data_IF_700234682885
#
_entry.id   IF_700234682885
#
_cell.length_a   1.000
_cell.length_b   1.000
_cell.length_c   1.000
_cell.angle_alpha   90.00
_cell.angle_beta   90.00
_cell.angle_gamma   90.00
#
_symmetry.space_group_name_H-M   'P 1'
#
loop_
_entity.id
_entity.type
_entity.pdbx_description
1 polymer ?
#
# COMPACT_ATOMS: atom_id res chain seq x y z
N UNK A 1 -0.69 -20.11 -5.40
CA UNK A 1 -1.18 -21.10 -6.75
C UNK A 1 -1.98 -21.30 -6.52
N UNK A 2 -3.28 -21.41 -5.77
CA UNK A 2 -5.03 -21.31 -5.92
C UNK A 2 -5.78 -20.78 -7.03
N UNK A 3 -5.39 -19.18 -6.66
CA UNK A 3 -5.99 -17.89 -7.28
C UNK A 3 -5.45 -18.30 -8.93
N UNK A 4 -4.09 -18.71 -9.10
CA UNK A 4 -3.35 -18.50 -10.15
C UNK A 4 -3.93 -19.57 -11.43
N UNK A 5 -4.04 -20.58 -10.92
CA UNK A 5 -4.88 -22.00 -11.18
C UNK A 5 -6.46 -21.97 -11.44
N UNK A 6 -6.90 -21.44 -10.77
CA UNK A 6 -8.32 -20.94 -11.34
C UNK A 6 -8.56 -20.34 -12.03
N UNK A 7 -7.75 -18.96 -12.72
CA UNK A 7 -7.93 -18.10 -13.75
C UNK A 7 -7.27 -18.64 -14.80
N UNK A 8 -6.34 -20.01 -14.90
CA UNK A 8 -6.24 -20.35 -16.18
C UNK A 8 -7.35 -21.34 -16.28
N UNK A 9 -7.88 -21.94 -15.66
CA UNK A 9 -9.12 -23.06 -15.85
C UNK A 9 -10.37 -22.37 -16.29
N UNK A 10 -10.32 -20.81 -15.56
CA UNK A 10 -11.51 -20.37 -16.13
C UNK A 10 -11.32 -19.52 -17.72
N UNK A 11 -10.23 -19.44 -18.00
CA UNK A 11 -9.91 -19.30 -19.36
C UNK A 11 -10.15 -20.63 -20.42
N UNK A 12 -9.39 -21.16 -19.71
CA UNK A 12 -9.80 -23.16 -20.61
C UNK A 12 -10.80 -23.41 -20.76
N UNK A 13 -11.92 -23.26 -19.62
CA UNK A 13 -13.77 -23.39 -19.66
C UNK A 13 -14.25 -22.69 -20.79
N UNK A 14 -13.58 -21.52 -20.76
CA UNK A 14 -14.54 -20.23 -21.69
C UNK A 14 -14.28 -20.23 -23.28
N UNK A 15 -12.62 -20.80 -23.27
CA UNK A 15 -12.43 -21.53 -25.15
C UNK A 15 -12.86 -22.55 -25.50
N UNK A 16 -13.08 -23.70 -24.39
CA UNK A 16 -13.13 -24.75 -24.29
C UNK A 16 -12.15 -25.33 -25.70
N UNK A 17 -10.80 -25.42 -24.87
CA UNK A 17 -9.52 -25.24 -25.88
C UNK A 17 -8.43 -25.29 -25.32
N UNK A 18 -7.63 -25.92 -25.14
CA UNK A 18 -6.56 -26.65 -24.56
C UNK A 18 -5.09 -25.40 -24.68
N UNK A 19 -4.81 -25.15 -24.16
CA UNK A 19 -3.40 -23.94 -23.76
C UNK A 19 -2.56 -24.39 -25.36
N UNK A 20 -2.41 -25.07 -25.85
CA UNK A 20 -1.66 -25.44 -26.87
C UNK A 20 -2.84 -24.84 -28.65
N UNK A 21 -3.78 -24.90 -28.02
CA UNK A 21 -4.78 -24.52 -29.01
C UNK A 21 -4.94 -23.01 -29.23
N UNK A 22 -4.93 -21.86 -28.12
CA UNK A 22 -5.21 -20.72 -27.75
C UNK A 22 -4.38 -19.83 -28.66
N UNK A 23 -5.30 -18.88 -29.29
CA UNK A 23 -4.94 -17.77 -30.15
C UNK A 23 -4.67 -16.29 -29.30
N UNK A 24 -4.46 -15.19 -29.58
CA UNK A 24 -4.58 -13.94 -29.67
C UNK A 24 -6.40 -13.65 -29.47
N UNK A 25 -7.13 -13.74 -30.53
CA UNK A 25 -8.56 -13.71 -30.29
C UNK A 25 -9.10 -14.40 -29.49
N UNK A 26 -8.88 -15.34 -28.97
CA UNK A 26 -9.97 -16.14 -27.51
C UNK A 26 -9.44 -15.39 -26.68
N UNK A 27 -8.48 -14.94 -25.97
CA UNK A 27 -8.17 -14.04 -25.17
C UNK A 27 -8.20 -12.59 -25.07
N UNK A 28 -8.73 -12.03 -26.15
CA UNK A 28 -9.44 -10.92 -26.44
C UNK A 28 -10.73 -10.56 -26.20
N UNK A 29 -11.03 -12.10 -26.60
CA UNK A 29 -13.27 -11.66 -26.11
C UNK A 29 -13.31 -12.25 -24.86
N UNK A 30 -12.76 -13.36 -24.25
CA UNK A 30 -11.90 -13.45 -22.49
C UNK A 30 -12.51 -12.03 -21.72
N UNK A 31 -10.92 -11.50 -22.39
CA UNK A 31 -10.70 -10.00 -21.71
C UNK A 31 -12.29 -8.87 -22.07
N UNK A 32 -12.98 -9.33 -22.89
CA UNK A 32 -13.93 -8.49 -23.68
C UNK A 32 -15.14 -9.45 -22.72
N UNK A 33 -15.47 -10.52 -22.53
CA UNK A 33 -16.20 -11.14 -21.62
C UNK A 33 -16.23 -10.28 -19.81
N UNK A 34 -15.21 -10.51 -19.68
CA UNK A 34 -14.79 -9.96 -18.49
C UNK A 34 -15.26 -8.50 -17.92
N UNK A 35 -14.98 -7.22 -19.06
CA UNK A 35 -15.57 -6.39 -19.26
C UNK A 35 -16.73 -6.15 -19.16
N UNK A 36 -17.68 -6.82 -20.03
CA UNK A 36 -19.17 -6.62 -20.54
C UNK A 36 -19.96 -7.54 -19.56
N UNK A 37 -19.15 -7.83 -18.52
CA UNK A 37 -20.09 -9.24 -17.36
C UNK A 37 -20.88 -7.88 -16.98
N UNK A 38 -22.07 -8.72 -15.99
CA UNK A 38 -22.90 -7.63 -15.24
C UNK A 38 -22.18 -7.08 -13.74
N UNK A 39 -20.99 -7.72 -13.82
CA UNK A 39 -20.10 -6.61 -12.22
C UNK A 39 -18.71 -7.03 -13.25
N UNK A 40 -18.36 -5.62 -14.25
CA UNK A 40 -17.34 -5.87 -14.99
C UNK A 40 -16.02 -5.49 -14.37
N UNK A 41 -15.05 -6.52 -14.62
CA UNK A 41 -13.53 -7.03 -13.55
C UNK A 41 -12.68 -5.24 -14.03
N UNK A 42 -12.41 -4.41 -12.62
CA UNK A 42 -11.09 -4.02 -12.60
C UNK A 42 -10.38 -3.78 -13.46
N UNK A 43 -9.97 -2.43 -14.10
CA UNK A 43 -9.10 -2.73 -14.65
C UNK A 43 -7.84 -3.08 -14.06
N UNK A 44 -7.46 -3.08 -12.60
CA UNK A 44 -6.22 -3.70 -11.64
C UNK A 44 -6.38 -5.44 -11.67
N UNK A 45 -7.62 -5.48 -11.15
CA UNK A 45 -8.45 -6.88 -11.82
C UNK A 45 -7.48 -7.55 -12.96
N UNK A 46 -7.80 -7.20 -14.31
CA UNK A 46 -7.81 -7.58 -15.87
C UNK A 46 -6.14 -7.26 -15.74
N UNK A 47 -5.49 -6.13 -15.31
CA UNK A 47 -3.69 -6.49 -15.75
C UNK A 47 -3.34 -7.33 -14.67
N UNK A 48 -3.69 -7.73 -13.77
CA UNK A 48 -3.48 -9.14 -12.26
C UNK A 48 -3.51 -10.32 -13.26
N UNK A 49 -4.75 -10.95 -14.27
CA UNK A 49 -4.60 -11.57 -14.67
C UNK A 49 -4.27 -11.76 -16.10
N UNK A 50 -4.16 -10.82 -16.44
CA UNK A 50 -2.72 -10.63 -17.99
C UNK A 50 -1.80 -11.01 -17.38
N UNK A 51 -1.01 -10.40 -16.03
CA UNK A 51 0.57 -10.82 -15.33
C UNK A 51 0.02 -12.24 -15.36
N UNK A 52 -0.90 -12.83 -14.79
CA UNK A 52 -0.61 -13.90 -14.12
C UNK A 52 -0.87 -15.01 -15.29
N UNK A 53 -1.03 -14.64 -16.71
CA UNK A 53 -1.76 -15.50 -17.56
C UNK A 53 0.04 -15.89 -18.35
N UNK A 54 0.79 -14.04 -18.43
CA UNK A 54 2.05 -14.23 -18.71
C UNK A 54 2.74 -14.67 -18.28
N UNK A 55 3.04 -15.09 -16.82
CA UNK A 55 3.66 -15.95 -16.32
C UNK A 55 3.24 -17.57 -16.46
N UNK A 56 1.79 -18.12 -16.85
CA UNK A 56 2.11 -19.33 -17.54
C UNK A 56 2.41 -19.61 -18.93
N UNK A 57 2.52 -18.53 -19.86
CA UNK A 57 2.42 -18.70 -21.14
C UNK A 57 3.97 -18.66 -21.23
N UNK A 58 4.85 -17.91 -20.43
CA UNK A 58 6.59 -18.37 -19.97
C UNK A 58 6.61 -19.37 -19.89
N UNK A 59 6.04 -20.48 -18.69
CA UNK A 59 6.33 -21.86 -18.14
C UNK A 59 5.87 -22.36 -19.24
N UNK A 60 4.67 -22.64 -20.10
CA UNK A 60 4.46 -23.23 -21.26
C UNK A 60 5.41 -23.20 -22.39
N UNK A 61 5.72 -21.82 -22.96
CA UNK A 61 6.27 -21.78 -23.82
C UNK A 61 7.94 -21.91 -24.04
N UNK A 62 8.46 -21.84 -22.85
CA UNK A 62 10.38 -21.83 -22.43
C UNK A 62 10.34 -23.44 -22.38
N UNK A 63 11.55 -23.77 -23.86
CA UNK A 63 11.82 -24.58 -24.25
C UNK A 63 12.42 -25.96 -22.78
N UNK A 64 13.21 -25.12 -21.78
CA UNK A 64 13.75 -26.02 -20.84
C UNK A 64 12.68 -26.36 -20.00
N UNK A 65 11.55 -26.87 -20.01
CA UNK A 65 10.32 -26.79 -19.59
C UNK A 65 10.12 -28.52 -20.02
N UNK A 66 10.69 -28.84 -21.19
CA UNK A 66 10.27 -29.88 -22.16
C UNK A 66 8.84 -29.61 -22.92
N UNK A 67 7.56 -28.44 -22.32
CA UNK A 67 6.27 -28.23 -22.86
C UNK A 67 6.09 -28.55 -24.33
N UNK A 68 6.78 -27.38 -25.07
CA UNK A 68 6.53 -27.23 -26.47
C UNK A 68 6.73 -28.54 -27.50
N UNK A 69 7.96 -29.17 -27.14
CA UNK A 69 8.40 -30.43 -27.62
C UNK A 69 6.79 -31.55 -27.33
N UNK A 70 6.91 -31.61 -26.38
CA UNK A 70 5.66 -32.98 -25.43
C UNK A 70 4.51 -32.76 -26.36
N UNK A 71 4.15 -31.05 -26.08
CA UNK A 71 2.88 -30.82 -27.39
C UNK A 71 3.10 -31.62 -28.50
N UNK A 72 4.24 -30.91 -29.15
CA UNK A 72 4.41 -31.37 -30.68
C UNK A 72 3.97 -32.97 -31.02
N UNK A 73 4.79 -33.47 -30.30
CA UNK A 73 4.94 -34.74 -30.39
C UNK A 73 3.73 -35.65 -30.18
N UNK A 74 2.73 -35.35 -28.94
CA UNK A 74 1.62 -35.83 -28.38
C UNK A 74 0.72 -35.47 -28.89
N UNK A 75 0.11 -33.93 -29.27
CA UNK A 75 -1.05 -33.45 -30.47
C UNK A 75 -0.74 -32.14 -31.59
N UNK A 76 0.79 -32.29 -32.43
CA UNK A 76 0.49 -31.75 -33.32
C UNK A 76 0.81 -30.63 -33.45
N UNK A 77 0.77 -29.73 -31.95
CA UNK A 77 0.47 -28.88 -31.61
C UNK A 77 1.93 -27.87 -30.77
N UNK A 78 2.11 -26.47 -30.78
CA UNK A 78 2.93 -25.87 -29.71
C UNK A 78 2.17 -24.58 -29.18
N UNK A 79 2.44 -25.01 -27.24
CA UNK A 79 1.84 -23.55 -27.09
C UNK A 79 2.93 -22.88 -27.67
N UNK A 80 1.73 -21.39 -27.85
CA UNK A 80 2.39 -20.20 -28.33
C UNK A 80 2.49 -19.10 -27.31
N UNK A 81 3.06 -17.56 -27.57
CA UNK A 81 2.96 -16.52 -26.71
C UNK A 81 1.44 -16.23 -27.37
N UNK A 82 0.20 -15.59 -26.63
CA UNK A 82 -1.08 -15.22 -27.02
C UNK A 82 -0.97 -13.94 -26.21
N UNK A 83 -0.25 -13.44 -25.62
CA UNK A 83 -0.14 -11.73 -24.74
C UNK A 83 0.92 -11.31 -25.35
N UNK A 84 1.07 -10.62 -26.04
CA UNK A 84 1.91 -9.49 -26.55
C UNK A 84 1.93 -8.19 -26.12
N UNK A 85 2.85 -7.34 -26.38
CA UNK A 85 3.25 -5.82 -25.88
C UNK A 85 1.73 -5.32 -26.59
N UNK A 86 1.08 -5.22 -28.16
CA UNK A 86 0.11 -5.15 -28.77
C UNK A 86 -1.65 -5.10 -28.22
N UNK A 87 -1.55 -6.69 -27.50
CA UNK A 87 -3.03 -7.04 -27.09
C UNK A 87 -2.63 -7.04 -25.72
N UNK A 88 -1.99 -6.38 -25.08
CA UNK A 88 -1.73 -6.05 -23.35
C UNK A 88 -2.48 -4.87 -22.82
N UNK A 89 -3.11 -4.89 -22.15
CA UNK A 89 -3.59 -3.27 -21.22
C UNK A 89 -2.34 -3.12 -20.52
N UNK A 90 -1.79 -1.82 -21.73
CA UNK A 90 -0.79 -0.83 -21.49
C UNK A 90 -0.84 0.17 -20.61
N UNK A 91 -0.12 -0.21 -19.11
CA UNK A 91 0.30 0.86 -18.55
C UNK A 91 0.11 2.60 -19.08
N UNK A 92 -0.42 2.73 -19.54
CA UNK A 92 -0.10 4.46 -20.31
C UNK A 92 -0.04 5.53 -18.82
N UNK A 93 -0.70 5.33 -17.82
CA UNK A 93 -0.26 6.17 -16.66
C UNK A 93 0.50 5.12 -15.29
N UNK A 94 1.53 5.44 -14.92
CA UNK A 94 2.47 5.05 -13.71
C UNK A 94 1.08 5.21 -12.42
N UNK A 95 0.26 6.17 -12.62
CA UNK A 95 -0.97 5.87 -11.64
C UNK A 95 -2.12 5.66 -12.06
N UNK A 96 -3.17 4.72 -11.55
CA UNK A 96 -4.54 4.98 -12.08
C UNK A 96 -5.08 4.86 -10.57
N UNK A 97 -5.49 6.30 -9.70
CA UNK A 97 -6.27 6.08 -8.24
C UNK A 97 -7.40 6.07 -8.78
N UNK A 98 -8.03 5.08 -7.87
CA UNK A 98 -9.60 5.48 -7.88
C UNK A 98 -10.12 6.36 -6.96
N UNK A 99 -10.34 7.63 -7.42
CA UNK A 99 -10.67 8.63 -6.76
C UNK A 99 -11.14 8.53 -4.84
N UNK A 100 -12.08 7.75 -5.00
CA UNK A 100 -12.22 6.67 -3.80
C UNK A 100 -11.16 6.49 -2.57
N UNK A 101 -10.11 6.00 -3.41
CA UNK A 101 -8.97 5.67 -2.27
C UNK A 101 -8.09 7.11 -1.89
N UNK A 102 -8.39 8.02 -1.81
CA UNK A 102 -7.52 9.37 -0.71
C UNK A 102 -7.48 9.20 0.21
N UNK A 103 -6.44 10.17 0.84
CA UNK A 103 -6.14 9.83 2.07
C UNK A 103 -7.20 10.82 2.54
N UNK A 104 -7.28 10.34 4.00
CA UNK A 104 -8.40 11.11 4.98
C UNK A 104 -7.78 12.38 5.48
N UNK A 105 -8.84 13.45 5.91
CA UNK A 105 -8.69 14.49 6.33
C UNK A 105 -7.55 14.74 7.81
N UNK A 106 -7.69 15.58 8.59
CA UNK A 106 -6.73 15.89 9.89
C UNK A 106 -8.71 15.47 10.93
N UNK A 107 -9.54 15.88 10.19
CA UNK A 107 -11.19 16.05 11.12
C UNK A 107 -11.56 14.77 11.07
N UNK A 108 -11.38 14.23 9.58
CA UNK A 108 -11.79 12.76 8.94
C UNK A 108 -11.05 11.63 10.70
N UNK A 109 -9.69 12.02 10.37
CA UNK A 109 -9.04 10.85 10.64
C UNK A 109 -9.19 11.17 12.90
N UNK A 110 -9.41 12.80 13.18
CA UNK A 110 -10.13 12.64 14.42
C UNK A 110 -11.13 12.21 15.22
N UNK A 111 -12.08 12.13 14.20
CA UNK A 111 -13.43 11.49 14.28
C UNK A 111 -13.62 10.39 14.15
N UNK A 112 -12.23 9.53 13.49
CA UNK A 112 -12.23 8.09 13.45
C UNK A 112 -11.45 7.64 14.98
N UNK A 113 -10.62 8.46 15.57
CA UNK A 113 -9.90 7.84 16.71
C UNK A 113 -10.73 8.29 18.04
N UNK A 114 -11.81 9.64 17.79
CA UNK A 114 -12.82 9.95 18.98
C UNK A 114 -13.69 8.68 18.88
N UNK A 115 -14.72 8.24 17.86
CA UNK A 115 -15.16 7.19 17.69
C UNK A 115 -14.65 5.92 17.81
N UNK A 116 -13.41 5.65 18.14
CA UNK A 116 -12.70 4.38 18.02
C UNK A 116 -12.59 4.31 19.52
N UNK A 117 -12.40 5.50 20.43
CA UNK A 117 -12.05 5.59 21.87
C UNK A 117 -13.87 5.89 22.94
N UNK A 118 -14.49 6.66 21.90
CA UNK A 118 -15.92 6.64 22.17
C UNK A 118 -16.14 5.21 22.67
N UNK A 119 -16.49 4.09 21.58
CA UNK A 119 -16.69 2.45 21.40
C UNK A 119 -16.01 1.91 22.83
N UNK A 120 -15.07 2.13 23.24
CA UNK A 120 -14.58 1.78 24.30
C UNK A 120 -15.46 1.85 25.58
N UNK A 121 -16.12 3.40 25.81
CA UNK A 121 -16.98 3.46 26.74
C UNK A 121 -17.89 3.02 26.69
N UNK A 122 -18.72 3.24 25.63
CA UNK A 122 -19.70 2.68 25.41
C UNK A 122 -19.85 0.73 25.57
N UNK A 123 -18.71 0.38 25.56
CA UNK A 123 -18.56 -1.79 25.92
C UNK A 123 -18.69 -1.25 27.34
N UNK A 124 -17.81 -0.13 27.97
CA UNK A 124 -17.25 -0.40 29.34
C UNK A 124 -18.57 0.46 30.20
N UNK A 125 -19.41 1.00 30.23
CA UNK A 125 -20.97 1.32 30.47
C UNK A 125 -21.98 0.56 30.50
N UNK A 126 -21.63 -0.30 29.41
CA UNK A 126 -22.96 -1.82 29.22
C UNK A 126 -22.23 -2.37 30.00
N UNK A 127 -21.44 -3.26 30.63
CA UNK A 127 -20.67 -3.98 31.22
C UNK A 127 -20.50 -5.47 30.49
N UNK A 128 -20.14 -4.57 28.93
CA UNK A 128 -19.87 -6.34 27.93
C UNK A 128 -18.41 -6.50 28.00
N UNK A 129 -18.52 -7.62 28.25
CA UNK A 129 -17.13 -8.26 27.96
C UNK A 129 -16.53 -7.59 26.24
N UNK A 130 -15.23 -7.55 26.47
CA UNK A 130 -14.24 -6.52 25.23
C UNK A 130 -14.15 -4.90 25.39
N UNK A 131 -14.24 -4.78 26.12
CA UNK A 131 -13.96 -3.59 26.40
C UNK A 131 -11.83 -3.12 26.02
N UNK A 132 -10.98 -4.29 26.92
CA UNK A 132 -9.45 -4.20 26.60
C UNK A 132 -9.42 -3.83 25.34
N UNK A 133 -9.94 -5.15 24.33
CA UNK A 133 -10.41 -5.23 22.86
C UNK A 133 -10.33 -4.13 22.12
N UNK A 134 -11.59 -3.64 22.83
CA UNK A 134 -11.74 -1.95 22.28
C UNK A 134 -10.76 -1.16 22.30
N UNK A 135 -9.95 -1.17 23.42
CA UNK A 135 -8.62 -0.40 23.49
C UNK A 135 -7.48 -0.34 22.56
N UNK A 136 -7.16 -1.99 22.23
CA UNK A 136 -6.29 -2.30 22.09
C UNK A 136 -6.92 -2.13 20.20
N UNK A 137 -8.09 -2.06 20.03
CA UNK A 137 -8.37 -1.86 18.44
C UNK A 137 -8.31 -0.06 18.37
N UNK A 138 -8.77 0.90 19.20
CA UNK A 138 -8.07 2.14 18.91
C UNK A 138 -6.51 2.44 18.87
N UNK A 139 -5.58 1.42 19.94
CA UNK A 139 -4.34 1.64 19.75
C UNK A 139 -3.81 1.31 18.62
N UNK A 140 -4.55 0.40 17.88
CA UNK A 140 -3.65 -0.22 16.67
C UNK A 140 -4.21 0.55 15.26
N UNK A 141 -5.31 1.39 15.20
CA UNK A 141 -5.79 2.43 14.46
C UNK A 141 -4.43 3.48 14.51
N UNK A 142 -4.75 4.11 15.58
CA UNK A 142 -3.97 4.96 16.00
C UNK A 142 -2.29 4.62 15.54
N UNK A 143 -1.79 3.22 15.77
CA UNK A 143 -0.58 3.07 15.47
C UNK A 143 0.09 3.06 14.27
N UNK A 144 -1.31 2.61 13.25
CA UNK A 144 -0.84 2.80 11.72
C UNK A 144 -1.08 4.15 10.95
N UNK A 145 -1.68 5.05 11.59
CA UNK A 145 -1.83 6.35 10.85
C UNK A 145 -0.06 6.94 11.78
N UNK A 146 0.06 6.91 13.12
CA UNK A 146 1.40 7.40 13.14
C UNK A 146 2.65 7.13 12.93
N UNK A 147 2.57 6.01 12.59
CA UNK A 147 3.69 5.24 11.90
C UNK A 147 3.99 4.68 10.46
N UNK A 148 2.31 5.65 10.08
CA UNK A 148 2.17 4.75 8.27
C UNK A 148 2.16 3.56 8.17
N UNK A 149 2.03 2.56 9.11
CA UNK A 149 2.28 1.22 8.61
C UNK A 149 1.34 0.74 7.68
N UNK A 150 1.45 -0.31 6.77
CA UNK A 150 0.51 -1.43 6.17
C UNK A 150 0.61 -2.40 7.22
N UNK A 151 -0.88 -2.86 6.68
CA UNK A 151 -1.87 -3.49 7.38
C UNK A 151 -1.20 -4.94 7.96
N UNK A 152 -0.32 -5.11 7.49
CA UNK A 152 0.80 -6.69 7.48
C UNK A 152 1.91 -5.84 8.13
N UNK A 153 2.29 -4.96 7.95
CA UNK A 153 3.40 -4.41 8.87
C UNK A 153 3.12 -4.22 10.32
N UNK A 154 1.74 -3.55 10.16
CA UNK A 154 1.35 -3.26 11.56
C UNK A 154 0.86 -4.95 12.64
N UNK A 155 0.23 -5.78 12.20
CA UNK A 155 0.11 -7.04 12.88
C UNK A 155 1.19 -7.77 13.12
N UNK A 156 2.61 -7.59 12.20
CA UNK A 156 3.65 -8.02 12.22
C UNK A 156 4.45 -7.86 13.33
N UNK A 157 4.06 -6.64 14.09
CA UNK A 157 5.40 -6.11 15.44
C UNK A 157 5.67 -6.79 16.07
N UNK A 158 6.71 -6.96 16.45
CA UNK A 158 6.75 -7.82 18.37
C UNK A 158 7.26 -6.53 19.27
N UNK A 159 7.26 -6.88 20.74
CA UNK A 159 7.76 -5.60 21.31
C UNK A 159 9.20 -4.97 21.27
N UNK A 160 9.83 -6.11 20.69
CA UNK A 160 11.38 -5.80 20.30
C UNK A 160 11.38 -4.97 19.13
N UNK A 161 10.10 -4.53 18.24
CA UNK A 161 10.54 -3.48 17.52
C UNK A 161 10.44 -1.91 17.97
N UNK A 162 10.04 -1.82 19.19
CA UNK A 162 10.17 -0.97 19.96
C UNK A 162 11.67 -0.18 20.25
N UNK A 163 11.95 0.67 19.99
CA UNK A 163 13.00 0.88 19.69
C UNK A 163 13.71 2.46 20.61
N UNK A 164 14.55 2.92 20.94
CA UNK A 164 14.74 4.19 21.42
C UNK A 164 15.10 5.09 20.35
N UNK A 165 15.06 6.73 20.63
CA UNK A 165 15.80 7.33 19.56
C UNK A 165 16.61 8.10 20.08
N UNK A 166 17.87 8.49 20.41
CA UNK A 166 18.57 8.99 21.14
C UNK A 166 18.63 10.78 21.03
N UNK A 167 17.90 11.19 19.28
CA UNK A 167 17.74 12.63 19.63
C UNK A 167 16.37 12.72 19.67
N UNK A 168 15.43 11.78 20.64
CA UNK A 168 13.62 12.28 21.23
C UNK A 168 13.94 11.34 22.55
N UNK A 169 14.60 11.73 23.09
CA UNK A 169 14.56 10.53 24.78
C UNK A 169 13.57 10.50 24.96
N UNK A 170 12.82 11.59 25.68
CA UNK A 170 11.68 12.32 25.59
C UNK A 170 10.34 10.99 25.75
N UNK A 171 10.41 10.12 23.98
CA UNK A 171 9.87 9.42 23.69
C UNK A 171 10.29 7.83 24.59
N UNK A 172 11.08 7.46 25.23
CA UNK A 172 11.71 6.53 25.65
C UNK A 172 12.07 5.53 24.55
N UNK A 173 10.86 4.21 25.01
CA UNK A 173 10.82 3.17 24.03
C UNK A 173 10.56 3.17 22.91
N UNK A 174 9.45 4.31 22.66
CA UNK A 174 8.75 4.34 21.48
C UNK A 174 9.32 5.92 20.25
N UNK A 175 10.44 6.34 20.94
CA UNK A 175 11.19 7.04 20.14
C UNK A 175 11.76 6.12 18.66
N UNK A 176 11.58 5.44 17.82
CA UNK A 176 11.71 4.60 16.70
C UNK A 176 10.94 3.33 16.75
N UNK A 177 10.46 2.53 15.77
CA UNK A 177 9.53 1.76 15.26
C UNK A 177 10.18 1.07 14.57
N UNK A 178 11.05 -0.11 14.48
CA UNK A 178 11.90 -1.09 13.83
C UNK A 178 10.56 -2.38 12.96
N UNK A 179 10.48 -2.00 11.48
CA UNK A 179 9.45 -2.83 10.55
C UNK A 179 10.04 -3.53 9.70
N UNK A 180 9.99 -5.28 10.32
CA UNK A 180 11.00 -6.01 9.75
C UNK A 180 10.32 -6.88 8.14
N UNK A 181 9.05 -7.02 8.58
CA UNK A 181 7.81 -7.64 7.64
C UNK A 181 7.45 -6.55 6.46
N UNK A 182 8.26 -5.86 6.09
CA UNK A 182 7.92 -4.86 4.89
C UNK A 182 7.45 -5.26 3.97
N UNK A 183 6.52 -4.40 2.57
CA UNK A 183 6.37 -5.03 1.42
C UNK A 183 8.08 -5.56 0.77
N UNK A 184 8.20 -7.07 0.24
CA UNK A 184 9.46 -7.19 -0.43
C UNK A 184 9.05 -7.18 -1.58
N UNK A 185 10.41 -6.62 -2.41
CA UNK A 185 10.23 -6.44 -3.91
C UNK A 185 9.94 -7.85 -4.21
N UNK A 186 9.75 -8.39 -5.56
CA UNK A 186 9.31 -9.68 -6.38
C UNK A 186 10.55 -10.80 -6.26
N UNK A 187 10.70 -11.80 -5.03
CA UNK A 187 11.70 -12.42 -4.88
C UNK A 187 12.79 -12.11 -3.72
N UNK A 188 12.51 -11.31 -3.20
CA UNK A 188 12.94 -10.70 -2.23
C UNK A 188 12.82 -10.84 -1.03
N UNK A 189 13.28 -11.01 0.17
CA UNK A 189 13.47 -11.21 1.62
C UNK A 189 12.25 -10.04 1.70
N UNK A 190 11.46 -10.01 3.09
CA UNK A 190 10.62 -8.56 3.48
C UNK A 190 11.79 -7.39 3.29
N UNK A 191 11.28 -6.26 3.22
CA UNK A 191 12.69 -5.20 3.63
C UNK A 191 11.91 -4.84 5.00
N UNK A 192 13.35 -4.39 5.58
CA UNK A 192 13.14 -3.72 7.17
C UNK A 192 13.85 -2.20 7.00
N UNK A 193 12.89 -1.48 7.74
CA UNK A 193 12.86 -0.16 7.94
C UNK A 193 12.67 0.66 8.90
N UNK A 194 13.44 1.39 9.40
CA UNK A 194 13.02 2.36 10.84
C UNK A 194 11.92 3.51 10.48
N UNK A 195 11.11 3.77 10.98
CA UNK A 195 10.16 4.87 11.60
C UNK A 195 10.39 5.38 12.39
N UNK A 196 10.21 6.97 12.10
CA UNK A 196 10.77 7.65 13.75
C UNK A 196 9.45 7.99 14.24
N UNK A 197 9.52 7.97 15.36
CA UNK A 197 8.03 8.92 15.96
C UNK A 197 8.21 10.52 15.78
N UNK A 198 7.39 10.78 15.33
CA UNK A 198 7.22 12.55 15.06
C UNK A 198 6.75 13.47 16.35
N UNK A 199 7.62 14.27 16.10
CA UNK A 199 6.75 15.53 17.29
C UNK A 199 5.76 15.71 16.99
N UNK A 200 4.65 15.64 16.53
CA UNK A 200 3.83 16.33 16.04
C UNK A 200 2.39 15.09 16.22
N UNK A 201 3.54 13.54 16.33
CA UNK A 201 2.01 12.42 16.83
C UNK A 201 2.61 12.11 18.13
N UNK A 202 3.64 13.25 19.04
CA UNK A 202 3.81 12.56 20.12
C UNK A 202 3.10 11.51 21.14
N UNK A 203 1.70 12.34 20.85
CA UNK A 203 0.15 11.43 22.14
C UNK A 203 0.24 9.67 21.55
N UNK A 204 0.92 9.75 20.42
CA UNK A 204 0.98 7.50 20.19
C UNK A 204 2.00 7.25 21.41
N UNK A 205 3.29 7.83 22.24
CA UNK A 205 3.61 7.20 23.29
C UNK A 205 2.37 7.15 24.71
N UNK A 206 1.83 8.20 25.00
CA UNK A 206 0.97 7.57 25.76
C UNK A 206 -0.19 6.47 25.39
N UNK A 207 -0.45 6.66 24.34
CA UNK A 207 -1.46 5.55 23.93
C UNK A 207 -0.42 4.18 23.60
N UNK A 208 0.51 4.18 23.00
CA UNK A 208 1.33 2.69 23.46
C UNK A 208 1.68 2.29 24.72
N UNK A 209 1.61 2.82 25.42
CA UNK A 209 2.13 3.09 27.02
C UNK A 209 1.03 2.60 27.76
N UNK A 210 0.07 2.95 27.60
CA UNK A 210 -1.30 2.91 28.35
C UNK A 210 -1.23 1.50 27.74
N UNK A 211 -1.28 0.70 26.06
CA UNK A 211 -1.92 -1.02 25.59
C UNK A 211 -0.94 -1.48 26.48
N UNK A 212 0.67 -1.38 26.41
CA UNK A 212 1.53 -2.32 27.16
C UNK A 212 1.52 -2.47 28.88
N UNK A 213 1.07 -1.28 29.54
CA UNK A 213 1.01 -1.31 30.63
C UNK A 213 0.23 -1.86 31.49
N UNK A 214 -1.26 -0.79 30.79
CA UNK A 214 -2.35 -0.94 31.67
C UNK A 214 -3.62 -2.60 30.76
N UNK A 215 -3.08 -2.86 29.05
CA UNK A 215 -4.37 -3.30 28.35
C UNK A 215 -4.15 -4.82 28.05
N UNK A 216 -2.34 -4.61 27.80
CA UNK A 216 -1.96 -6.17 27.18
C UNK A 216 -1.59 -7.08 28.27
N UNK A 217 -1.38 -7.00 29.18
CA UNK A 217 -1.05 -7.85 30.26
C UNK A 217 -2.35 -8.31 30.58
N UNK A 218 -3.49 -7.42 30.95
CA UNK A 218 -4.98 -7.94 31.13
C UNK A 218 -5.48 -9.11 30.00
N UNK A 219 -4.77 -9.10 28.91
CA UNK A 219 -5.15 -9.76 27.75
C UNK A 219 -4.50 -11.11 28.12
N UNK A 220 -3.60 -11.37 29.00
CA UNK A 220 -2.63 -12.51 29.21
C UNK A 220 -1.97 -13.18 28.16
N UNK A 221 -1.53 -12.38 27.35
CA UNK A 221 -0.90 -12.99 26.39
C UNK A 221 0.48 -14.03 26.71
N UNK A 222 0.70 -14.62 28.29
CA UNK A 222 2.40 -15.20 28.41
C UNK A 222 3.18 -14.52 27.56
N UNK A 223 4.55 -15.35 27.55
CA UNK A 223 5.53 -15.12 26.42
C UNK A 223 5.28 -14.18 25.35
N UNK A 224 4.16 -14.30 24.76
CA UNK A 224 3.74 -13.86 23.20
C UNK A 224 4.70 -12.77 22.83
N UNK A 225 5.23 -12.80 21.85
CA UNK A 225 6.51 -11.71 21.46
C UNK A 225 5.49 -10.54 20.54
N UNK A 226 4.17 -11.15 20.04
CA UNK A 226 3.22 -10.14 19.21
C UNK A 226 3.32 -8.33 20.08
N UNK A 227 3.47 -7.63 19.11
CA UNK A 227 2.81 -6.13 20.32
C UNK A 227 1.40 -6.06 20.12
N UNK A 228 0.64 -6.63 18.95
CA UNK A 228 -0.90 -6.73 19.10
C UNK A 228 -1.32 -8.26 19.56
N UNK A 229 -2.26 -8.34 20.24
CA UNK A 229 -2.62 -10.02 20.58
C UNK A 229 -4.08 -9.42 20.74
N UNK A 230 -5.06 -10.88 20.17
CA UNK A 230 -6.09 -11.27 20.23
C UNK A 230 -6.41 -11.58 21.71
N UNK A 231 -7.96 -11.82 21.51
CA UNK A 231 -8.90 -12.49 22.91
C UNK A 231 -8.38 -13.66 23.14
N UNK A 232 -8.10 -14.23 22.13
CA UNK A 232 -7.63 -15.86 22.72
C UNK A 232 -6.05 -15.54 22.11
N UNK A 233 -4.90 -14.64 22.87
CA UNK A 233 -3.94 -14.54 22.99
C UNK A 233 -2.64 -14.89 21.85
N UNK A 234 -3.38 -15.33 20.60
CA UNK A 234 -2.47 -15.01 19.30
C UNK A 234 -2.27 -13.58 18.73
N UNK A 235 -1.00 -13.87 17.52
CA UNK A 235 -1.23 -12.51 16.99
C UNK A 235 -2.21 -12.23 16.16
N UNK A 236 -2.71 -10.55 16.60
CA UNK A 236 -3.78 -9.96 15.61
C UNK A 236 -3.69 -10.12 14.31
N UNK A 237 -4.84 -10.88 13.42
CA UNK A 237 -4.62 -11.43 12.00
C UNK A 237 -5.19 -9.65 11.37
N UNK A 238 -4.20 -9.86 10.10
CA UNK A 238 -4.64 -8.64 8.94
C UNK A 238 -6.06 -8.36 8.49
N UNK A 239 -6.69 -9.55 8.67
CA UNK A 239 -8.03 -9.53 8.15
C UNK A 239 -9.20 -8.62 9.40
N UNK A 240 -8.66 -9.21 11.06
CA UNK A 240 -9.40 -8.80 12.23
C UNK A 240 -9.14 -7.00 12.22
N UNK A 241 -7.36 -6.67 11.81
CA UNK A 241 -7.14 -5.02 11.44
C UNK A 241 -8.35 -4.64 10.70
N UNK A 242 -8.50 -5.21 9.24
CA UNK A 242 -9.07 -4.53 8.71
C UNK A 242 -10.94 -4.05 8.52
N UNK A 243 -11.57 -5.69 9.42
CA UNK A 243 -12.69 -5.64 9.91
C UNK A 243 -12.67 -4.30 11.54
N UNK A 244 -11.75 -4.29 11.73
CA UNK A 244 -11.63 -3.22 13.27
C UNK A 244 -11.89 -1.77 12.43
N UNK A 245 -11.42 -1.52 11.86
CA UNK A 245 -11.11 -0.43 10.91
C UNK A 245 -12.89 -0.10 10.21
N UNK A 246 -12.82 -0.44 9.24
CA UNK A 246 -14.64 -0.88 8.95
C UNK A 246 -15.87 -0.63 10.02
N UNK A 247 -15.53 -0.79 10.88
CA UNK A 247 -16.39 -1.04 12.02
C UNK A 247 -16.33 0.32 12.86
N UNK A 248 -14.83 0.79 12.47
CA UNK A 248 -15.03 2.04 13.47
C UNK A 248 -15.58 3.11 12.77
N UNK A 249 -15.24 3.05 10.71
CA UNK A 249 -15.32 4.05 9.84
C UNK A 249 -16.99 3.92 9.52
N UNK A 250 -17.55 2.50 9.99
CA UNK A 250 -19.14 3.23 9.43
C UNK A 250 -19.95 3.71 10.97
N UNK A 251 -19.18 3.55 12.21
CA UNK A 251 -20.00 3.95 13.59
C UNK A 251 -18.91 5.33 13.30
N UNK A 252 -18.39 6.15 13.05
CA UNK A 252 -18.15 7.53 12.41
C UNK A 252 -19.37 7.80 11.43
N UNK A 253 -19.82 7.37 10.77
CA UNK A 253 -20.87 8.15 9.53
C UNK A 253 -19.70 8.08 8.17
N UNK A 254 -18.57 8.02 8.58
CA UNK A 254 -17.77 8.36 7.57
C UNK A 254 -17.65 6.77 5.99
N UNK A 255 -17.59 8.01 5.12
CA UNK A 255 -17.75 7.30 3.53
C UNK A 255 -17.12 5.99 3.62
N UNK A 256 -17.60 4.83 2.57
CA UNK A 256 -17.33 3.99 2.89
C UNK A 256 -16.50 3.06 1.87
N UNK A 257 -15.76 4.58 0.86
CA UNK A 257 -14.33 4.04 0.31
C UNK A 257 -13.30 4.38 0.75
N UNK A 258 -13.25 4.94 1.67
CA UNK A 258 -12.61 5.13 2.77
C UNK A 258 -11.73 3.51 3.55
N UNK A 259 -11.17 3.39 3.12
CA UNK A 259 -10.20 2.10 3.94
C UNK A 259 -9.07 2.16 4.56
N UNK A 260 -8.49 1.27 5.30
CA UNK A 260 -7.50 1.18 6.41
C UNK A 260 -5.93 1.48 5.65
N UNK A 261 -5.78 1.46 4.14
CA UNK A 261 -4.81 1.81 3.49
C UNK A 261 -4.87 3.98 3.48
N UNK A 262 -5.84 3.91 3.55
CA UNK A 262 -6.15 5.40 3.66
C UNK A 262 -5.50 6.10 4.71
N UNK A 263 -5.24 5.85 5.71
CA UNK A 263 -4.88 6.10 6.72
C UNK A 263 -2.97 6.31 6.73
N UNK A 264 -2.64 5.21 6.04
CA UNK A 264 -1.24 5.41 5.65
C UNK A 264 -1.46 6.22 4.62
N UNK A 265 -2.30 6.64 3.77
CA UNK A 265 -1.70 7.60 2.53
C UNK A 265 -2.10 9.06 3.08
N UNK A 266 -2.85 9.46 4.26
CA UNK A 266 -2.98 10.34 4.92
C UNK A 266 -1.62 11.04 5.62
N UNK A 267 -1.27 9.45 6.51
CA UNK A 267 0.33 9.86 7.09
C UNK A 267 1.07 10.30 6.37
N UNK A 268 1.61 9.74 5.04
CA UNK A 268 2.45 10.92 3.84
C UNK A 268 1.75 12.10 3.69
N UNK A 269 0.77 12.19 3.65
CA UNK A 269 0.07 13.53 3.31
C UNK A 269 0.60 14.60 4.37
N UNK A 270 0.04 14.56 5.67
CA UNK A 270 0.21 15.12 6.53
C UNK A 270 1.73 15.31 7.26
N UNK A 271 2.46 14.59 6.87
CA UNK A 271 3.98 14.73 7.12
C UNK A 271 4.21 15.63 5.80
N UNK A 272 3.86 15.51 5.02
CA UNK A 272 4.49 16.73 3.87
C UNK A 272 4.28 18.41 4.32
N UNK A 273 2.74 18.25 5.14
CA UNK A 273 2.53 19.43 5.76
C UNK A 273 2.83 20.25 6.80
N UNK A 274 3.66 19.25 7.40
CA UNK A 274 4.36 19.27 8.80
C UNK A 274 5.40 20.04 8.06
N UNK A 275 5.63 20.40 6.95
CA UNK A 275 7.07 20.97 6.48
C UNK A 275 8.23 19.76 6.83
N UNK A 276 8.16 18.83 6.77
CA UNK A 276 8.77 17.67 7.16
C UNK A 276 9.45 17.16 5.28
N UNK A 277 11.36 17.57 5.57
CA UNK A 277 11.66 17.43 4.24
C UNK A 277 11.29 16.06 3.34
N UNK A 278 11.23 15.73 1.77
CA UNK A 278 10.66 14.62 1.43
C UNK A 278 11.85 13.56 1.37
N UNK A 279 13.25 14.05 1.40
CA UNK A 279 14.06 13.24 1.70
C UNK A 279 14.15 11.92 2.80
N UNK A 280 13.36 12.69 3.55
CA UNK A 280 12.55 11.54 5.07
C UNK A 280 11.56 10.71 4.83
N UNK A 281 10.65 11.15 4.25
CA UNK A 281 9.33 10.09 3.76
C UNK A 281 9.90 8.80 2.85
N UNK A 282 10.75 9.08 2.07
CA UNK A 282 11.03 7.68 1.21
C UNK A 282 12.16 6.75 2.05
N UNK A 283 12.90 7.08 2.88
CA UNK A 283 12.98 6.18 3.90
C UNK A 283 12.07 5.24 4.91
N UNK A 284 11.08 6.30 4.97
CA UNK A 284 10.39 5.90 6.17
C UNK A 284 8.94 5.03 5.47
N UNK A 285 8.69 5.49 4.44
CA UNK A 285 7.88 4.97 3.53
C UNK A 285 7.69 3.72 2.86
N UNK A 286 9.31 3.73 2.36
CA UNK A 286 9.60 2.54 1.12
C UNK A 286 9.11 2.40 0.29
N UNK A 287 9.25 3.53 -0.64
CA UNK A 287 8.91 3.92 -2.00
C UNK A 287 10.30 3.56 -3.01
N UNK A 288 10.58 2.78 -3.80
CA UNK A 288 12.06 2.62 -4.51
C UNK A 288 12.27 3.99 -5.45
N UNK A 289 13.72 4.42 -5.61
CA UNK A 289 13.96 5.34 -6.15
C UNK A 289 13.99 4.62 -7.54
N UNK A 290 13.84 5.29 -8.70
CA UNK A 290 14.70 5.07 -9.80
C UNK A 290 16.33 5.26 -9.52
N UNK A 291 17.01 4.64 -9.96
CA UNK A 291 18.23 4.37 -10.15
C UNK A 291 18.78 5.49 -10.69
N UNK A 292 19.07 6.98 -10.01
CA UNK A 292 20.29 7.42 -10.81
C UNK A 292 21.21 6.58 -11.35
N UNK A 293 21.36 6.57 -13.19
CA UNK A 293 22.54 6.01 -14.02
C UNK A 293 23.72 6.77 -13.39
N UNK A 294 24.48 6.43 -12.79
CA UNK A 294 25.21 7.12 -12.50
C UNK A 294 26.49 7.62 -14.15
N UNK A 295 27.00 8.51 -13.99
CA UNK A 295 27.38 8.67 -15.29
C UNK A 295 28.96 8.13 -15.34
N UNK A 296 29.16 7.19 -16.12
CA UNK A 296 30.95 7.00 -16.29
C UNK A 296 31.30 7.59 -16.49
N UNK A 297 32.40 7.70 -16.34
CA UNK A 297 34.13 8.53 -16.97
C UNK A 297 33.72 8.36 -18.25
N UNK A 298 34.24 9.17 -19.32
CA UNK A 298 34.34 9.00 -20.49
C UNK A 298 35.83 8.21 -20.65
N UNK A 299 35.67 7.45 -21.32
CA UNK A 299 36.94 6.58 -22.10
C UNK A 299 36.85 6.83 -23.73
N UNK A 300 37.41 7.89 -23.86
CA UNK A 300 38.08 8.18 -24.47
C UNK A 300 38.56 7.18 -26.02
N UNK A 301 38.53 6.07 -27.27
CA UNK A 301 39.27 6.37 -28.25
C UNK A 301 38.76 5.47 -29.07
N UNK A 302 38.38 6.16 -30.24
CA UNK A 302 38.71 5.19 -31.95
C UNK A 302 37.83 3.70 -31.92
N UNK A 303 37.10 3.42 -32.72
CA UNK A 303 36.71 4.02 -34.11
C UNK A 303 35.89 3.32 -34.93
N UNK A 304 34.59 3.69 -35.98
CA UNK A 304 35.12 3.33 -37.23
C UNK A 304 33.51 2.13 -36.81
N UNK A 305 32.57 2.15 -37.15
CA UNK A 305 31.69 2.95 -38.65
C UNK A 305 30.03 2.43 -38.39
N UNK A 306 28.99 3.69 -38.48
CA UNK A 306 27.75 3.53 -39.28
C UNK A 306 26.85 2.71 -38.94
N UNK A 307 25.62 2.97 -38.78
CA UNK A 307 24.55 3.56 -39.58
C UNK A 307 22.94 3.60 -38.96
N UNK A 308 22.17 4.40 -39.60
CA UNK A 308 20.85 4.48 -39.42
C UNK A 308 20.32 5.79 -37.99
N UNK A 309 20.67 7.09 -37.96
CA UNK A 309 19.76 7.82 -37.90
C UNK A 309 19.03 8.38 -38.91
N UNK A 310 17.66 7.80 -39.59
CA UNK A 310 16.68 8.66 -39.72
C UNK A 310 15.67 8.38 -39.44
N UNK A 311 14.76 9.32 -39.85
CA UNK A 311 12.89 8.99 -39.23
C UNK A 311 12.29 9.09 -37.91
N UNK A 312 12.25 10.57 -37.44
CA UNK A 312 10.73 10.97 -37.43
C UNK A 312 10.90 12.33 -37.08
N UNK A 313 10.72 13.44 -38.37
CA UNK A 313 10.61 14.44 -38.20
C UNK A 313 8.96 14.73 -38.77
N UNK A 314 7.79 14.94 -37.99
CA UNK A 314 6.56 15.46 -39.22
C UNK A 314 5.73 14.76 -37.69
N UNK A 315 4.95 16.36 -37.37
CA UNK A 315 3.67 16.77 -37.18
C UNK A 315 3.43 17.80 -36.45
N UNK A 316 3.49 18.64 -37.06
CA UNK A 316 3.10 20.02 -36.59
C UNK A 316 3.59 20.95 -35.71
N UNK A 317 3.69 22.38 -36.19
CA UNK A 317 4.39 23.45 -35.92
C UNK A 317 3.19 24.64 -35.82
N UNK A 318 3.52 24.90 -33.97
CA UNK A 318 2.40 25.98 -33.58
C UNK A 318 2.46 26.32 -32.44
N UNK A 319 3.51 26.58 -32.14
CA UNK A 319 4.20 27.10 -30.68
C UNK A 319 5.60 27.67 -30.83
N UNK A 320 5.62 28.64 -31.24
CA UNK A 320 6.71 29.30 -31.72
C UNK A 320 6.55 30.82 -31.94
N UNK A 321 5.91 31.35 -31.09
CA UNK A 321 6.46 32.59 -31.21
C UNK A 321 5.60 34.22 -30.20
N UNK A 322 5.31 34.22 -28.86
CA UNK A 322 5.12 35.14 -28.08
C UNK A 322 5.85 34.85 -26.88
N UNK A 323 6.67 35.54 -25.54
CA UNK A 323 7.22 37.25 -25.87
C UNK A 323 7.30 37.35 -24.39
N UNK A 324 8.31 37.01 -23.73
CA UNK A 324 8.40 37.97 -22.37
C UNK A 324 8.07 38.89 -22.58
N UNK A 325 7.29 39.64 -21.27
CA UNK A 325 7.20 40.33 -20.50
C UNK A 325 6.29 40.71 -19.27
N UNK A 326 6.46 41.29 -17.92
CA UNK A 326 5.62 41.73 -16.94
C UNK A 326 4.27 42.10 -17.03
N UNK A 327 3.69 41.48 -16.10
CA UNK A 327 2.83 42.29 -14.89
C UNK A 327 2.87 41.99 -13.47
N UNK A 328 3.43 42.36 -12.44
CA UNK A 328 3.15 41.69 -11.54
C UNK A 328 1.85 42.19 -10.74
N UNK A 329 1.11 41.09 -9.83
CA UNK A 329 0.30 41.89 -8.95
C UNK A 329 0.62 41.20 -7.25
N UNK A 330 0.64 41.89 -6.61
CA UNK A 330 1.03 41.21 -5.04
C UNK A 330 0.40 40.69 -4.86
N UNK A 331 0.21 38.96 -3.78
CA UNK A 331 -0.87 38.54 -2.96
C UNK A 331 -0.19 38.44 -1.44
N UNK A 332 -1.04 39.50 -1.25
CA UNK A 332 -1.15 39.47 0.36
C UNK A 332 -0.84 38.29 1.18
N UNK A 333 0.22 38.23 2.20
CA UNK A 333 -0.23 37.00 2.92
C UNK A 333 -1.28 37.08 3.50
N UNK A 334 -2.21 35.75 3.62
CA UNK A 334 -3.26 35.51 4.45
C UNK A 334 -2.80 35.57 5.39
N UNK A 335 -3.39 36.51 6.78
CA UNK A 335 -3.75 36.14 7.81
C UNK A 335 -4.26 34.93 8.32
N UNK A 336 -3.36 33.33 8.23
CA UNK A 336 -3.63 32.80 8.52
C UNK A 336 -3.75 32.43 10.62
N UNK A 337 -4.53 32.27 11.42
CA UNK A 337 -4.31 32.31 12.53
C UNK A 337 -3.58 30.71 12.71
N UNK A 338 -1.97 30.87 13.50
CA UNK A 338 -0.68 30.18 13.92
C UNK A 338 -1.15 29.17 14.36
N UNK A 339 -2.46 28.23 13.96
CA UNK A 339 -2.45 27.38 14.58
C UNK A 339 -2.48 25.57 14.54
N UNK A 340 -1.31 25.07 14.58
CA UNK A 340 -0.60 23.83 13.36
C UNK A 340 -2.29 22.95 13.98
N UNK A 341 -2.92 22.31 13.08
CA UNK A 341 -4.06 21.46 13.34
C UNK A 341 -3.32 20.27 13.35
N UNK A 342 -3.36 19.77 14.42
CA UNK A 342 -2.66 18.21 14.97
C UNK A 342 -3.66 17.16 15.00
N UNK A 343 -3.77 16.14 14.96
CA UNK A 343 -4.70 15.12 15.51
C UNK A 343 -4.45 14.85 17.16
N UNK A 344 -5.45 15.18 17.99
CA UNK A 344 -5.23 14.93 19.29
C UNK A 344 -5.51 14.02 20.08
N UNK A 345 -5.17 13.11 20.71
CA UNK A 345 -5.65 12.19 21.15
C UNK A 345 -6.46 12.77 22.43
N UNK A 346 -7.91 12.30 22.96
CA UNK A 346 -8.53 12.40 23.80
C UNK A 346 -8.69 10.95 24.81
N UNK A 347 -7.40 10.95 25.43
CA UNK A 347 -7.70 9.79 26.52
C UNK A 347 -9.19 9.36 27.12
N UNK A 348 -9.32 8.06 27.11
CA UNK A 348 -10.62 7.35 27.72
C UNK A 348 -10.25 8.35 29.10
N UNK A 349 -11.01 8.64 29.96
CA UNK A 349 -10.62 9.22 31.40
C UNK A 349 -10.09 8.07 32.42
N UNK A 350 -9.33 8.91 32.75
CA UNK A 350 -8.15 7.90 33.73
C UNK A 350 -9.09 6.26 34.44
N UNK A 351 -8.53 5.40 34.40
CA UNK A 351 -8.98 3.77 35.02
C UNK A 351 -8.97 4.23 36.49
N UNK A 352 -10.05 4.87 37.47
CA UNK A 352 -10.18 4.83 37.85
C UNK A 352 -11.86 4.18 38.92
N UNK A 353 -11.28 2.96 39.48
CA UNK A 353 -12.69 2.06 39.78
C UNK A 353 -12.47 0.77 39.34
#
# INVERSE_FOLDING_TARGET
>A
MRARLALIRRLAEFTNQYPWQWACAELEAFFDMLRSAPRPAALSTLRGYQTTMRLFQDFVTDTRYGWPQACRERFGQAPAAVLHEWNSMVHAVEYEGRPGRRPLTYDEVQVLFDTADQRVDDIRSRGRKGALVAVRDAAVLKAVYAYGLRRREACGLDLADLRHNPSMPAFGRFGALFVRLAKASRGSAPKRRTVLTVPEMDWIVAVLDEYLTEVRPRLAPAAHPALWVSERTARLSVYRLGRVFEIVRDLAGLPEELDLHGLRHSYVTHLVEFDIPRSSFRTRSGTPSPRRRRSTPACRTSSVTNCCATNCASINPAWRRAGETENGLPVEPASGDGRTRNVRHHGPGRAVG
#
